data_IF_475667175224
#
_entry.id   IF_475667175224
#
_cell.length_a   1.000
_cell.length_b   1.000
_cell.length_c   1.000
_cell.angle_alpha   90.00
_cell.angle_beta   90.00
_cell.angle_gamma   90.00
#
_symmetry.space_group_name_H-M   'P 1'
#
loop_
_entity.id
_entity.type
_entity.pdbx_description
1 polymer ?
#
# COMPACT_ATOMS: atom_id res chain seq x y z
N UNK A 1 16.82 -10.33 -9.55
CA UNK A 1 16.25 -11.59 -8.56
C UNK A 1 15.94 -11.14 -7.48
N UNK A 2 17.09 -10.54 -6.45
CA UNK A 2 16.59 -10.00 -5.42
C UNK A 2 15.55 -9.11 -5.07
N UNK A 3 15.00 -8.45 -6.01
CA UNK A 3 13.60 -7.92 -5.47
C UNK A 3 12.80 -8.57 -5.98
N UNK A 4 12.44 -9.15 -6.70
CA UNK A 4 11.24 -10.59 -7.02
C UNK A 4 11.39 -11.07 -5.50
N UNK A 5 12.61 -11.79 -5.15
CA UNK A 5 12.78 -12.31 -4.01
C UNK A 5 11.77 -11.73 -2.43
N UNK A 6 12.16 -10.30 -2.68
CA UNK A 6 11.79 -9.43 -1.57
C UNK A 6 10.16 -9.05 -1.62
N UNK A 7 10.06 -9.04 -3.12
CA UNK A 7 8.59 -8.94 -3.02
C UNK A 7 7.81 -10.88 -2.76
N UNK A 8 7.88 -11.61 -3.39
CA UNK A 8 7.89 -13.12 -2.72
C UNK A 8 7.57 -13.05 -1.60
N UNK A 9 8.70 -12.37 -0.54
CA UNK A 9 8.63 -12.95 0.81
C UNK A 9 7.73 -11.46 1.84
N UNK A 10 7.52 -10.69 1.16
CA UNK A 10 6.89 -9.45 1.68
C UNK A 10 5.22 -10.13 1.43
N UNK A 11 5.12 -10.59 0.46
CA UNK A 11 3.89 -11.00 0.04
C UNK A 11 3.67 -12.46 0.97
N UNK A 12 4.28 -13.54 0.95
CA UNK A 12 4.07 -14.51 2.04
C UNK A 12 3.54 -13.43 3.66
N UNK A 13 4.55 -12.65 3.97
CA UNK A 13 4.23 -12.52 5.39
C UNK A 13 2.60 -11.76 5.09
N UNK A 14 2.70 -10.71 4.12
CA UNK A 14 0.79 -9.98 3.82
C UNK A 14 -0.50 -10.99 4.02
N UNK A 15 0.20 -12.73 2.74
CA UNK A 15 -0.79 -13.64 3.43
C UNK A 15 -0.75 -14.39 4.83
N UNK A 16 -0.16 -14.38 5.59
CA UNK A 16 -0.15 -14.70 7.11
C UNK A 16 -1.40 -13.95 7.81
N UNK A 17 -1.50 -12.67 7.46
CA UNK A 17 -2.48 -11.65 7.90
C UNK A 17 -3.82 -12.22 7.19
N UNK A 18 -3.77 -12.69 6.40
CA UNK A 18 -5.23 -13.51 5.80
C UNK A 18 -5.63 -14.29 6.61
N UNK A 19 -5.00 -15.61 6.99
CA UNK A 19 -5.10 -16.28 7.77
C UNK A 19 -6.43 -16.09 8.63
N UNK A 20 -6.13 -15.29 9.81
CA UNK A 20 -7.03 -15.16 10.97
C UNK A 20 -8.54 -13.91 10.69
N UNK A 21 -8.23 -13.95 9.38
CA UNK A 21 -9.42 -13.07 8.63
C UNK A 21 -10.60 -14.25 7.55
N UNK A 22 -9.43 -15.20 7.25
CA UNK A 22 -10.56 -15.97 6.70
C UNK A 22 -10.89 -16.94 7.70
N UNK A 23 -10.61 -17.18 8.88
CA UNK A 23 -11.25 -18.01 10.00
C UNK A 23 -12.27 -17.37 10.61
N UNK A 24 -12.83 -16.37 10.55
CA UNK A 24 -13.44 -15.21 11.49
C UNK A 24 -14.47 -14.91 10.24
N UNK A 25 -14.08 -14.86 8.88
CA UNK A 25 -14.95 -14.52 7.81
C UNK A 25 -16.35 -15.11 7.89
N UNK A 26 -16.93 -16.70 8.42
CA UNK A 26 -18.44 -17.00 8.15
C UNK A 26 -19.14 -16.39 9.35
N UNK A 27 -18.18 -15.05 10.15
CA UNK A 27 -19.09 -15.12 11.26
C UNK A 27 -19.31 -13.10 10.87
N UNK A 28 -18.37 -12.84 9.88
CA UNK A 28 -18.10 -11.53 9.38
C UNK A 28 -19.70 -10.89 9.11
N UNK A 29 -19.82 -9.61 9.04
CA UNK A 29 -20.73 -9.06 7.98
C UNK A 29 -20.69 -9.65 6.05
N UNK A 30 -21.87 -9.75 5.52
CA UNK A 30 -21.99 -9.75 4.32
C UNK A 30 -22.32 -8.45 3.66
N UNK A 31 -22.36 -7.24 4.53
CA UNK A 31 -22.68 -6.28 3.42
C UNK A 31 -21.78 -5.80 1.99
N UNK A 32 -22.55 -5.62 1.32
CA UNK A 32 -22.06 -5.36 0.27
C UNK A 32 -21.23 -3.72 0.07
N UNK A 33 -21.34 -2.98 0.92
CA UNK A 33 -20.60 -1.63 1.43
C UNK A 33 -18.88 -1.97 2.11
N UNK A 34 -18.89 -3.06 2.38
CA UNK A 34 -17.51 -3.74 3.08
C UNK A 34 -16.56 -3.36 1.89
N UNK A 35 -16.67 -4.03 0.95
CA UNK A 35 -15.56 -4.31 -0.57
C UNK A 35 -15.46 -3.08 -0.79
N UNK A 36 -16.36 -1.94 -1.29
CA UNK A 36 -16.24 -0.40 -1.58
C UNK A 36 -15.90 0.45 -0.18
N UNK A 37 -15.92 -0.12 1.05
CA UNK A 37 -15.42 1.40 2.15
C UNK A 37 -14.48 1.00 2.09
N UNK A 38 -13.82 -0.52 2.55
CA UNK A 38 -12.31 -1.41 2.56
C UNK A 38 -11.28 -0.95 1.25
N UNK A 39 -11.80 -0.65 0.31
CA UNK A 39 -11.23 -0.35 -0.56
C UNK A 39 -10.50 0.84 -1.05
N UNK A 40 -11.73 1.91 -0.61
CA UNK A 40 -11.46 3.66 -0.32
C UNK A 40 -10.25 3.76 0.83
N UNK A 41 -10.54 2.84 1.90
CA UNK A 41 -9.09 3.21 3.10
C UNK A 41 -8.67 2.30 2.74
N UNK A 42 -7.79 1.41 1.97
CA UNK A 42 -6.60 1.19 1.17
C UNK A 42 -6.57 1.98 0.84
N UNK A 43 -6.51 2.83 -0.20
CA UNK A 43 -6.36 4.08 -0.96
C UNK A 43 -5.61 5.24 0.21
N UNK A 44 -6.37 5.23 0.93
CA UNK A 44 -6.38 6.31 2.43
C UNK A 44 -5.43 5.99 2.76
N UNK A 45 -5.06 4.87 3.25
CA UNK A 45 -3.98 4.15 4.63
C UNK A 45 -2.56 4.22 3.23
N UNK A 46 -2.50 4.15 1.62
CA UNK A 46 -1.32 3.69 1.05
C UNK A 46 -1.26 5.93 1.06
N UNK A 47 -1.99 6.91 1.06
CA UNK A 47 -1.53 7.83 0.96
C UNK A 47 -0.87 8.44 1.77
N UNK A 48 -1.66 8.51 3.37
CA UNK A 48 -1.31 8.62 4.29
C UNK A 48 0.33 7.95 4.41
N UNK A 49 0.56 6.63 4.74
CA UNK A 49 1.62 6.23 4.48
C UNK A 49 2.66 6.58 3.41
N UNK A 50 2.32 6.56 2.70
CA UNK A 50 3.21 7.49 1.41
C UNK A 50 3.65 8.98 1.28
N UNK A 51 3.18 10.29 2.03
CA UNK A 51 3.02 11.14 2.64
C UNK A 51 3.84 11.22 3.68
N UNK A 52 3.23 10.82 4.57
CA UNK A 52 3.64 10.70 6.58
C UNK A 52 4.85 9.92 6.92
N UNK A 53 4.78 8.47 6.35
CA UNK A 53 6.01 7.87 6.87
C UNK A 53 6.91 7.40 6.07
N UNK A 54 6.60 7.63 4.60
CA UNK A 54 8.05 7.12 3.00
C UNK A 54 8.01 8.71 3.33
N UNK A 55 7.65 10.19 3.26
CA UNK A 55 7.77 11.37 3.03
C UNK A 55 8.54 12.48 3.82
N UNK A 56 8.14 11.95 5.47
CA UNK A 56 8.72 12.74 6.43
C UNK A 56 10.11 12.04 7.28
N UNK A 57 11.05 13.03 6.79
CA UNK A 57 12.14 12.35 7.84
C UNK A 57 12.55 11.93 9.14
N UNK A 58 13.15 11.04 9.24
CA UNK A 58 13.35 10.27 10.62
C UNK A 58 12.80 8.62 10.44
N UNK A 59 12.73 8.12 9.68
CA UNK A 59 12.29 6.62 9.80
C UNK A 59 13.08 5.91 8.25
N UNK A 60 12.92 4.68 8.74
CA UNK A 60 13.74 3.62 7.94
C UNK A 60 12.60 3.91 6.33
N UNK A 61 11.83 3.99 6.59
CA UNK A 61 10.25 3.92 5.44
C UNK A 61 10.95 5.33 4.55
N UNK A 62 11.24 6.35 5.09
CA UNK A 62 11.95 7.68 5.00
C UNK A 62 13.39 7.53 4.05
N UNK A 63 13.99 6.77 4.79
CA UNK A 63 15.64 6.44 4.00
C UNK A 63 15.20 5.99 2.72
N UNK A 64 14.65 4.55 2.45
CA UNK A 64 14.57 3.51 1.57
C UNK A 64 13.39 4.54 0.45
N UNK A 65 12.61 5.33 0.47
CA UNK A 65 11.93 5.82 -0.10
C UNK A 65 12.78 7.60 -0.70
N UNK A 66 13.64 8.09 0.18
CA UNK A 66 14.28 8.65 -0.84
C UNK A 66 15.45 7.84 -1.40
N UNK A 67 15.79 6.64 -1.12
CA UNK A 67 16.67 6.11 -1.99
C UNK A 67 16.21 5.72 -3.36
N UNK A 68 14.54 5.00 -3.36
CA UNK A 68 14.64 4.83 -4.22
C UNK A 68 14.33 6.16 -5.07
N UNK A 69 13.53 7.22 -4.65
CA UNK A 69 13.80 8.75 -5.37
C UNK A 69 15.06 8.93 -6.26
N UNK A 70 15.92 9.08 -5.31
CA UNK A 70 17.30 9.08 -5.91
C UNK A 70 17.87 7.92 -6.90
N UNK A 71 17.24 7.16 -6.81
CA UNK A 71 17.66 5.93 -7.96
C UNK A 71 16.89 6.03 -8.90
N UNK A 72 15.69 6.96 -9.42
CA UNK A 72 14.81 6.53 -10.08
C UNK A 72 15.84 7.41 -11.64
N UNK A 73 15.05 6.30 -12.45
CA UNK A 73 15.98 6.71 -14.53
C UNK A 73 17.30 5.61 -13.57
N UNK A 74 17.79 5.03 -12.61
CA UNK A 74 19.20 4.73 -13.13
C UNK A 74 19.14 3.61 -13.47
N UNK A 75 20.24 3.42 -13.59
CA UNK A 75 20.64 1.72 -14.07
C UNK A 75 20.49 0.79 -12.52
N UNK A 76 20.55 1.63 -11.48
CA UNK A 76 20.10 0.56 -10.25
C UNK A 76 18.19 0.73 -9.80
N UNK A 77 17.53 1.74 -10.37
CA UNK A 77 16.42 2.18 -9.70
C UNK A 77 15.91 0.79 -9.20
N UNK A 78 15.81 -0.60 -9.78
CA UNK A 78 15.12 -1.47 -9.98
C UNK A 78 15.68 -2.69 -8.71
N UNK A 79 16.66 -2.32 -7.51
CA UNK A 79 17.02 -2.76 -6.48
C UNK A 79 16.27 -1.94 -5.54
N UNK A 80 15.93 -1.05 -5.60
CA UNK A 80 15.13 0.30 -4.72
C UNK A 80 13.49 0.18 -4.80
N UNK A 81 13.06 -0.69 -5.53
CA UNK A 81 11.96 -0.18 -5.88
C UNK A 81 10.76 -1.05 -5.00
N UNK A 82 11.01 -1.93 -3.94
CA UNK A 82 10.17 -2.52 -2.77
C UNK A 82 9.72 -2.04 -1.76
N UNK A 83 8.57 -1.61 -1.38
CA UNK A 83 7.37 -0.86 -0.75
C UNK A 83 7.49 -0.95 0.76
N UNK A 84 7.80 -2.76 1.02
CA UNK A 84 7.48 -3.16 2.86
C UNK A 84 9.19 -3.66 3.15
N UNK A 85 10.37 -3.83 1.80
CA UNK A 85 11.88 -3.28 2.60
C UNK A 85 11.86 -4.91 3.46
N UNK A 86 11.52 -5.20 4.68
CA UNK A 86 11.86 -6.47 5.68
C UNK A 86 10.59 -7.16 6.00
N UNK A 87 10.53 -7.95 6.35
CA UNK A 87 9.37 -8.73 6.64
C UNK A 87 8.54 -7.90 7.99
N UNK A 88 9.53 -7.30 9.01
CA UNK A 88 9.00 -7.01 10.03
C UNK A 88 8.04 -5.70 9.78
N UNK A 89 8.32 -4.95 8.79
CA UNK A 89 7.86 -3.80 8.62
C UNK A 89 6.48 -3.58 7.69
N UNK A 90 6.21 -5.01 6.67
CA UNK A 90 4.82 -5.77 6.99
C UNK A 90 4.13 -6.17 7.78
N UNK A 91 4.80 -6.68 8.95
CA UNK A 91 3.94 -7.17 10.14
C UNK A 91 3.14 -5.78 10.46
N UNK A 92 4.16 -5.02 10.81
CA UNK A 92 3.75 -3.77 11.45
C UNK A 92 2.70 -2.92 10.69
N UNK A 93 3.07 -3.28 9.06
CA UNK A 93 1.93 -2.46 8.28
C UNK A 93 0.49 -2.88 8.74
N UNK A 94 0.30 -4.26 8.70
CA UNK A 94 -0.69 -4.95 9.31
C UNK A 94 -1.44 -4.60 10.27
N UNK A 95 -0.66 -4.57 11.55
CA UNK A 95 -0.92 -4.66 12.53
C UNK A 95 -1.65 -2.69 12.94
N UNK A 96 -0.93 -1.80 12.66
CA UNK A 96 -1.14 -0.56 12.08
C UNK A 96 -2.61 -0.04 11.60
N UNK A 97 -2.77 -1.19 10.68
CA UNK A 97 -4.11 -1.28 9.73
C UNK A 97 -5.06 -1.89 10.55
N UNK A 98 -4.95 -2.91 11.06
CA UNK A 98 -5.50 -3.92 11.66
C UNK A 98 -6.69 -3.43 13.20
N UNK A 99 -5.79 -2.49 13.76
CA UNK A 99 -6.30 -1.89 14.79
C UNK A 99 -7.16 -1.05 14.95
N UNK A 100 -7.10 0.15 13.57
CA UNK A 100 -8.29 0.55 13.74
C UNK A 100 -9.70 -0.17 13.20
N UNK A 101 -9.72 -1.00 12.65
CA UNK A 101 -10.45 -1.83 12.11
C UNK A 101 -11.21 -3.09 13.05
N UNK A 102 -10.29 -3.27 14.24
CA UNK A 102 -10.48 -4.00 15.16
C UNK A 102 -11.39 -3.46 16.17
N UNK A 103 -10.73 -2.09 16.28
CA UNK A 103 -11.87 -0.64 17.39
C UNK A 103 -12.82 -0.60 16.58
N UNK A 104 -13.25 -0.02 15.38
CA UNK A 104 -14.62 0.08 15.07
C UNK A 104 -15.66 -1.24 14.91
N UNK A 105 -14.81 -2.48 14.85
CA UNK A 105 -16.05 -3.77 15.18
C UNK A 105 -16.29 -3.81 16.88
N UNK A 106 -15.37 -3.38 17.51
CA UNK A 106 -15.65 -3.77 19.26
C UNK A 106 -16.77 -2.65 19.32
N UNK A 107 -16.27 -1.27 18.58
CA UNK A 107 -17.33 0.06 18.94
C UNK A 107 -18.99 -0.45 18.75
N UNK A 108 -19.02 -0.37 17.15
CA UNK A 108 -19.66 -0.59 16.61
C UNK A 108 -20.34 -2.04 15.95
N UNK A 109 -19.68 -3.02 16.48
CA UNK A 109 -20.47 -4.07 16.48
C UNK A 109 -20.46 -4.88 14.71
N UNK A 110 -19.63 -3.96 13.93
CA UNK A 110 -19.97 -4.03 12.45
C UNK A 110 -19.24 -5.22 11.52
N UNK A 111 -18.21 -6.17 12.32
CA UNK A 111 -17.52 -7.80 11.57
C UNK A 111 -17.22 -7.26 10.60
N UNK A 112 -16.70 -5.94 10.42
CA UNK A 112 -15.89 -5.76 9.07
C UNK A 112 -14.95 -5.91 9.07
N UNK A 113 -13.66 -6.41 10.19
CA UNK A 113 -12.71 -6.52 10.37
C UNK A 113 -12.45 -7.62 9.28
N UNK A 114 -12.47 -8.65 9.28
CA UNK A 114 -12.20 -10.00 8.56
C UNK A 114 -12.00 -9.37 6.99
N UNK A 115 -13.46 -9.12 6.27
CA UNK A 115 -13.72 -8.91 4.90
C UNK A 115 -12.76 -7.87 4.74
N UNK A 116 -12.73 -6.58 5.34
CA UNK A 116 -11.99 -5.71 5.00
C UNK A 116 -10.05 -5.87 5.26
N UNK A 117 -9.72 -6.48 6.19
CA UNK A 117 -8.33 -7.47 6.07
C UNK A 117 -7.84 -7.77 4.53
N UNK A 118 -8.80 -8.94 4.49
CA UNK A 118 -8.53 -9.40 2.87
C UNK A 118 -8.51 -8.85 2.12
N UNK A 119 -9.51 -7.52 1.99
CA UNK A 119 -9.37 -6.76 0.70
C UNK A 119 -7.85 -5.87 0.89
N UNK A 120 -7.23 -5.68 2.31
CA UNK A 120 -6.04 -4.69 2.63
C UNK A 120 -4.88 -6.08 1.95
N UNK A 121 -5.22 -6.99 2.46
CA UNK A 121 -4.04 -7.70 1.78
C UNK A 121 -3.45 -8.45 0.54
N UNK A 122 -5.29 -7.80 -0.27
CA UNK A 122 -5.00 -7.97 -2.10
C UNK A 122 -4.30 -6.87 -2.49
N UNK A 123 -4.64 -5.67 -1.55
CA UNK A 123 -4.08 -4.49 -2.29
C UNK A 123 -2.53 -3.91 -1.91
N UNK A 124 -2.47 -4.45 -0.96
CA UNK A 124 -1.24 -4.14 -0.35
C UNK A 124 0.32 -5.44 -1.65
N UNK A 125 -0.43 -6.30 -1.94
CA UNK A 125 0.19 -7.40 -3.00
C UNK A 125 0.28 -6.61 -4.20
N UNK A 126 -1.13 -6.20 -4.88
CA UNK A 126 -1.56 -5.97 -6.14
C UNK A 126 -0.57 -3.84 -6.22
N UNK A 127 -0.89 -3.02 -5.19
CA UNK A 127 -0.41 -1.72 -5.25
C UNK A 127 1.07 -1.79 -5.26
N UNK A 128 2.12 -3.07 -4.68
CA UNK A 128 3.76 -3.06 -4.59
C UNK A 128 3.80 -4.20 -6.66
N UNK A 129 2.79 -4.52 -6.93
CA UNK A 129 3.25 -5.21 -8.38
C UNK A 129 2.86 -3.94 -9.07
N UNK A 130 1.72 -3.47 -8.89
CA UNK A 130 1.71 -2.02 -9.77
C UNK A 130 2.52 -0.98 -9.83
N UNK A 131 3.32 -0.78 -8.59
CA UNK A 131 4.53 -0.14 -8.35
C UNK A 131 5.49 -0.38 -8.92
N UNK A 132 6.48 -1.29 -9.11
CA UNK A 132 7.36 -2.04 -9.74
C UNK A 132 7.33 -2.27 -11.01
N UNK A 133 5.64 -2.55 -12.16
CA UNK A 133 5.60 -2.34 -13.52
C UNK A 133 5.68 -1.06 -13.44
N UNK A 134 5.03 -0.10 -12.94
CA UNK A 134 5.36 1.41 -13.57
C UNK A 134 6.89 1.70 -13.69
N UNK A 135 7.36 1.42 -13.12
CA UNK A 135 8.62 1.75 -12.72
C UNK A 135 10.16 1.05 -14.20
N UNK A 136 9.50 -0.22 -13.88
CA UNK A 136 9.90 -0.90 -15.08
C UNK A 136 9.66 -1.47 -16.38
N UNK A 137 8.76 -0.54 -16.40
CA UNK A 137 7.97 -0.33 -18.26
C UNK A 137 7.04 -1.78 -18.34
N UNK A 138 6.83 -2.24 -17.22
CA UNK A 138 5.71 -3.40 -17.75
C UNK A 138 4.01 -3.31 -17.86
N UNK A 139 3.23 -3.78 -18.11
CA UNK A 139 2.26 -3.34 -18.30
C UNK A 139 1.38 -2.70 -17.37
N UNK A 140 0.66 -2.08 -16.78
CA UNK A 140 -0.10 -1.95 -15.89
C UNK A 140 -2.04 -1.75 -16.58
N UNK A 141 -3.00 -2.27 -15.63
CA UNK A 141 -3.88 -2.30 -15.97
C UNK A 141 -4.89 -0.64 -16.26
N UNK A 142 -3.56 0.38 -15.72
CA UNK A 142 -4.32 1.47 -15.43
C UNK A 142 -3.63 2.82 -15.66
N UNK A 143 -3.53 3.55 -17.24
CA UNK A 143 -2.97 4.45 -17.52
C UNK A 143 -2.11 5.35 -16.83
N UNK A 144 -3.71 5.85 -15.93
CA UNK A 144 -3.79 7.13 -14.97
C UNK A 144 -2.58 6.81 -14.03
N UNK A 145 -2.42 5.69 -13.29
CA UNK A 145 -1.48 5.34 -12.53
C UNK A 145 0.23 5.83 -13.15
N UNK A 146 0.17 5.71 -14.42
CA UNK A 146 1.40 5.91 -14.83
C UNK A 146 2.16 7.01 -14.77
N UNK A 147 1.57 7.82 -15.35
CA UNK A 147 2.04 9.65 -15.48
C UNK A 147 1.89 9.99 -13.90
N UNK A 148 1.05 9.87 -13.21
CA UNK A 148 0.84 10.26 -11.92
C UNK A 148 2.03 9.81 -11.02
N UNK A 149 1.92 8.86 -10.93
CA UNK A 149 3.49 8.02 -10.24
C UNK A 149 4.59 8.53 -11.03
N UNK A 150 5.08 8.83 -12.23
CA UNK A 150 5.89 9.27 -12.79
C UNK A 150 6.35 10.38 -12.00
N UNK A 151 5.16 11.87 -12.14
CA UNK A 151 5.11 12.78 -11.38
C UNK A 151 5.46 13.37 -10.19
N UNK A 152 5.33 11.97 -8.75
CA UNK A 152 5.83 12.05 -7.66
C UNK A 152 7.21 12.10 -7.54
N UNK A 153 8.00 11.51 -8.50
CA UNK A 153 9.31 11.51 -8.31
C UNK A 153 9.91 12.97 -8.91
N UNK A 154 9.52 14.16 -8.68
CA UNK A 154 10.06 15.82 -8.53
C UNK A 154 9.54 16.18 -8.32
N UNK A 155 10.27 17.32 -7.86
CA UNK A 155 10.24 18.42 -6.74
C UNK A 155 9.45 19.16 -6.87
N UNK A 156 8.32 19.84 -6.16
CA UNK A 156 8.52 19.09 -5.20
C UNK A 156 7.25 18.26 -4.85
N UNK A 157 7.66 17.33 -3.57
CA UNK A 157 6.87 16.34 -3.21
C UNK A 157 4.99 16.01 -3.62
N UNK A 158 4.67 15.33 -4.31
CA UNK A 158 2.98 15.36 -5.04
C UNK A 158 2.69 14.02 -5.17
N UNK A 159 1.34 13.74 -5.53
CA UNK A 159 1.00 12.31 -5.96
C UNK A 159 1.78 11.01 -4.89
N UNK A 160 0.97 11.29 -4.09
CA UNK A 160 1.38 10.18 -2.82
C UNK A 160 0.36 9.18 -3.38
N UNK A 161 -0.57 9.00 -4.00
CA UNK A 161 -1.26 7.48 -4.08
C UNK A 161 -0.38 6.97 -5.66
N UNK A 162 -0.11 5.84 -5.27
CA UNK A 162 0.51 5.38 -6.42
C UNK A 162 0.03 4.83 -7.69
N UNK A 163 -1.27 4.69 -7.78
CA UNK A 163 -2.06 4.12 -8.91
C UNK A 163 -3.73 4.71 -8.97
N UNK A 164 -3.82 5.04 -8.03
CA UNK A 164 -5.85 5.60 -8.02
C UNK A 164 -5.72 6.68 -7.42
N UNK A 165 -5.22 7.62 -8.20
CA UNK A 165 -4.66 9.50 -7.44
C UNK A 165 -5.87 9.94 -6.44
N UNK A 166 -6.96 8.89 -5.91
CA UNK A 166 -8.25 9.58 -5.49
C UNK A 166 -7.87 10.39 -3.80
N UNK A 167 -7.00 9.99 -3.08
CA UNK A 167 -6.60 10.81 -2.19
C UNK A 167 -5.78 12.35 -2.15
N UNK A 168 -5.23 12.24 -3.44
CA UNK A 168 -4.33 13.37 -3.81
C UNK A 168 -5.55 14.31 -4.59
N UNK A 169 -6.15 14.25 -4.64
CA UNK A 169 -7.56 14.92 -5.50
C UNK A 169 -8.35 15.49 -4.44
N UNK A 170 -8.42 14.90 -3.45
CA UNK A 170 -9.36 15.16 -2.37
C UNK A 170 -8.39 15.70 -1.35
N UNK A 171 -7.51 15.75 -1.43
CA UNK A 171 -6.71 16.96 0.21
C UNK A 171 -5.37 17.44 -0.71
N UNK A 172 -5.88 17.58 -2.18
CA UNK A 172 -5.25 19.12 -3.22
C UNK A 172 -3.55 18.81 -3.06
N UNK A 173 -2.94 17.15 -3.28
CA UNK A 173 -1.63 17.19 -3.56
C UNK A 173 -1.32 16.32 -4.56
N UNK A 174 -2.34 16.81 -5.87
CA UNK A 174 -1.94 16.71 -7.01
C UNK A 174 -0.68 17.57 -7.88
N UNK A 175 -0.77 18.98 -7.43
CA UNK A 175 -0.64 19.94 -8.20
C UNK A 175 1.16 20.02 -7.31
#
# INVERSE_FOLDING_TARGET
>A
MMERLIFVRNSLVALLFAIPAVVMLPRASHSLAVPALGFVWCLFFEYLYHRWFQHRPGTIFADKHHLHHATYRRENEKEHLNFGGHPIYVALLFVVNGAPLVAVDLIFHTRWFPPAMLIFVGYVIVMEDIHYRIHTGLWVPFNLGVKHHHGHHTMPPKNFNVFIPLFDYLLGTKE
#
